data_IF_658317450127
#
_entry.id   IF_658317450127
#
_cell.length_a   1.000
_cell.length_b   1.000
_cell.length_c   1.000
_cell.angle_alpha   90.00
_cell.angle_beta   90.00
_cell.angle_gamma   90.00
#
_symmetry.space_group_name_H-M   'P 1'
#
loop_
_entity.id
_entity.type
_entity.pdbx_description
1 polymer ?
#
# COMPACT_ATOMS: atom_id res chain seq x y z
N UNK A 1 -6.56 -0.75 9.13
CA UNK A 1 -6.30 0.12 9.44
C UNK A 1 -6.32 1.18 8.67
N UNK A 2 -6.33 2.81 9.04
CA UNK A 2 -6.25 3.88 8.58
C UNK A 2 -5.09 4.19 8.04
N UNK A 3 -4.55 5.19 7.00
CA UNK A 3 -3.39 5.97 6.50
C UNK A 3 -3.11 6.84 7.94
N UNK A 4 -3.70 7.85 7.98
CA UNK A 4 -3.83 8.56 9.69
C UNK A 4 -2.87 7.65 11.09
N UNK A 5 -3.66 6.45 11.41
CA UNK A 5 -3.39 5.45 12.01
C UNK A 5 -1.40 5.14 12.28
N UNK A 6 -1.33 4.99 10.32
CA UNK A 6 -0.17 4.23 10.37
C UNK A 6 1.23 5.81 10.69
N UNK A 7 0.45 6.82 10.44
CA UNK A 7 1.18 8.18 10.43
C UNK A 7 1.28 8.49 12.43
N UNK A 8 0.17 8.39 12.49
CA UNK A 8 0.34 8.46 14.27
C UNK A 8 1.04 7.77 15.47
N UNK A 9 0.99 6.38 14.69
CA UNK A 9 2.26 5.26 15.59
C UNK A 9 3.24 5.83 15.02
N UNK A 10 3.69 6.04 13.98
CA UNK A 10 5.25 6.49 13.34
C UNK A 10 5.69 7.75 14.11
N UNK A 11 4.32 8.66 14.51
CA UNK A 11 4.77 10.18 14.95
C UNK A 11 5.37 9.84 16.47
N UNK A 12 5.39 8.43 16.82
CA UNK A 12 5.10 7.92 18.71
C UNK A 12 6.39 8.04 18.78
N UNK A 13 6.85 6.84 17.39
CA UNK A 13 7.54 5.83 17.44
C UNK A 13 9.08 6.24 17.27
N UNK A 14 9.02 7.50 16.19
CA UNK A 14 10.79 7.93 15.30
C UNK A 14 10.95 8.82 16.47
N UNK A 15 10.49 9.30 17.72
CA UNK A 15 11.08 10.15 19.22
C UNK A 15 12.70 9.19 19.02
N UNK A 16 14.06 9.77 19.35
CA UNK A 16 15.25 9.23 19.33
C UNK A 16 16.06 9.95 20.74
N UNK A 17 16.55 8.96 21.73
CA UNK A 17 17.04 9.11 22.63
C UNK A 17 18.59 8.70 21.83
N UNK A 18 19.35 10.27 22.70
CA UNK A 18 20.73 10.74 22.31
C UNK A 18 21.56 9.79 23.31
N UNK A 19 21.08 9.71 24.28
CA UNK A 19 21.96 9.62 25.71
C UNK A 19 22.21 8.07 25.31
N UNK A 20 21.67 7.26 24.88
CA UNK A 20 22.20 5.81 24.96
C UNK A 20 21.62 4.91 23.49
N UNK A 21 22.51 4.89 22.38
CA UNK A 21 22.94 4.55 20.96
C UNK A 21 22.54 3.14 21.47
N UNK A 22 22.96 2.13 21.89
CA UNK A 22 23.05 0.65 22.37
C UNK A 22 21.66 0.50 22.17
N UNK A 23 21.12 1.12 23.00
CA UNK A 23 19.23 0.89 23.39
C UNK A 23 18.44 1.14 21.80
N UNK A 24 19.06 2.57 21.53
CA UNK A 24 18.51 2.56 20.18
C UNK A 24 18.56 2.20 18.80
N UNK A 25 19.74 1.27 19.08
CA UNK A 25 19.94 0.18 18.02
C UNK A 25 18.99 -1.22 17.87
N UNK A 26 18.69 -1.69 19.34
CA UNK A 26 18.02 -2.98 19.59
C UNK A 26 16.42 -2.08 19.20
N UNK A 27 15.83 -1.16 19.98
CA UNK A 27 14.55 -0.19 19.49
C UNK A 27 14.66 -0.13 17.73
N UNK A 28 15.48 -0.22 16.98
CA UNK A 28 15.50 0.23 15.40
C UNK A 28 14.78 -1.03 14.89
N UNK A 29 15.39 -2.17 15.47
CA UNK A 29 15.14 -3.32 14.80
C UNK A 29 13.78 -3.99 15.08
N UNK A 30 13.25 -3.61 16.38
CA UNK A 30 12.08 -3.67 17.09
C UNK A 30 11.13 -3.36 16.44
N UNK A 31 11.20 -1.66 15.99
CA UNK A 31 10.46 -0.91 14.91
C UNK A 31 10.55 -1.45 13.65
N UNK A 32 11.29 -1.99 13.23
CA UNK A 32 11.72 -2.05 11.90
C UNK A 32 10.69 -3.81 11.73
N UNK A 33 10.51 -4.80 12.29
CA UNK A 33 10.26 -5.85 12.57
C UNK A 33 8.19 -5.52 12.82
N UNK A 34 8.01 -4.67 13.63
CA UNK A 34 6.74 -4.24 13.68
C UNK A 34 5.95 -3.51 12.40
N UNK A 35 6.55 -2.57 11.76
CA UNK A 35 6.42 -1.63 10.63
C UNK A 35 6.16 -2.90 9.40
N UNK A 36 7.01 -4.08 9.24
CA UNK A 36 7.39 -4.63 8.02
C UNK A 36 6.15 -5.95 8.16
N UNK A 37 5.72 -6.69 9.29
CA UNK A 37 4.37 -6.74 9.91
C UNK A 37 3.48 -6.45 9.22
N UNK A 38 3.34 -4.99 9.59
CA UNK A 38 1.90 -4.03 9.06
C UNK A 38 1.95 -4.17 7.51
N UNK A 39 3.28 -3.80 7.17
CA UNK A 39 3.20 -3.29 5.30
C UNK A 39 3.04 -4.80 4.94
N UNK A 40 3.04 -6.11 4.94
CA UNK A 40 3.49 -7.30 4.70
C UNK A 40 1.44 -7.73 4.92
N UNK A 41 0.76 -7.72 5.98
CA UNK A 41 -0.41 -7.65 5.36
C UNK A 41 -0.84 -6.50 4.19
N UNK A 42 -1.01 -5.30 4.75
CA UNK A 42 -1.45 -4.24 3.58
C UNK A 42 -0.92 -4.48 2.12
N UNK A 43 0.62 -4.82 1.76
CA UNK A 43 0.48 -5.16 0.51
C UNK A 43 0.03 -6.22 -0.09
N UNK A 44 -0.54 -7.43 0.73
CA UNK A 44 -1.53 -8.85 0.65
C UNK A 44 -2.72 -8.06 0.38
N UNK A 45 -3.23 -6.93 0.79
CA UNK A 45 -4.90 -6.33 0.60
C UNK A 45 -4.41 -5.69 -0.86
N UNK A 46 -3.49 -5.21 -0.74
CA UNK A 46 -3.34 -4.27 -2.10
C UNK A 46 -3.53 -5.18 -3.33
N UNK A 47 -2.71 -6.58 -3.61
CA UNK A 47 -2.26 -7.26 -4.41
C UNK A 47 -3.98 -8.01 -4.26
N UNK A 48 -4.70 -8.40 -3.56
CA UNK A 48 -5.80 -8.57 -3.84
C UNK A 48 -7.07 -7.95 -4.47
N UNK A 49 -6.77 -6.32 -4.08
CA UNK A 49 -7.22 -5.59 -4.69
C UNK A 49 -7.36 -5.24 -5.95
N UNK A 50 -6.01 -5.43 -6.22
CA UNK A 50 -5.75 -5.42 -7.87
C UNK A 50 -6.03 -6.58 -8.58
N UNK A 51 -5.94 -7.81 -8.02
CA UNK A 51 -6.61 -8.56 -9.13
C UNK A 51 -8.32 -8.81 -8.82
N UNK A 52 -8.72 -8.11 -7.68
CA UNK A 52 -10.15 -7.46 -7.85
C UNK A 52 -10.74 -6.80 -8.56
N UNK A 53 -10.23 -6.09 -9.06
CA UNK A 53 -10.55 -4.59 -9.91
C UNK A 53 -10.23 -5.58 -11.58
N UNK A 54 -8.97 -6.49 -11.65
CA UNK A 54 -8.99 -6.75 -12.72
C UNK A 54 -10.23 -8.26 -13.14
N UNK A 55 -10.83 -8.63 -12.21
CA UNK A 55 -12.01 -9.27 -12.63
C UNK A 55 -13.40 -8.43 -12.83
N UNK A 56 -13.12 -6.83 -12.41
CA UNK A 56 -14.35 -6.44 -12.69
C UNK A 56 -14.31 -5.49 -13.73
N UNK A 57 -12.87 -5.35 -13.73
CA UNK A 57 -12.48 -4.69 -15.69
C UNK A 57 -13.43 -5.31 -16.99
N UNK A 58 -13.16 -7.13 -16.75
CA UNK A 58 -13.33 -7.57 -17.21
C UNK A 58 -14.76 -8.38 -17.52
N UNK A 59 -15.17 -8.38 -16.30
CA UNK A 59 -16.47 -8.51 -16.21
C UNK A 59 -17.51 -7.23 -16.98
N UNK A 60 -16.93 -6.44 -16.79
CA UNK A 60 -17.59 -4.78 -17.25
C UNK A 60 -17.28 -4.45 -18.82
N UNK A 61 -16.23 -5.01 -19.33
CA UNK A 61 -15.90 -5.30 -20.38
C UNK A 61 -17.26 -5.73 -21.04
N UNK A 62 -17.11 -7.31 -20.87
CA UNK A 62 -18.32 -8.28 -21.35
C UNK A 62 -19.20 -7.81 -21.55
N UNK A 63 -19.92 -6.97 -20.32
CA UNK A 63 -21.23 -6.00 -20.01
C UNK A 63 -21.06 -4.94 -21.53
N UNK A 64 -20.43 -3.72 -21.17
CA UNK A 64 -20.16 -2.86 -22.44
C UNK A 64 -20.48 -3.37 -23.79
N UNK A 65 -19.67 -4.34 -23.93
CA UNK A 65 -19.73 -5.14 -25.33
C UNK A 65 -21.07 -5.97 -25.65
N UNK A 66 -21.93 -6.20 -24.69
CA UNK A 66 -23.48 -6.72 -24.83
C UNK A 66 -23.21 -8.08 -24.76
N UNK A 67 -22.13 -8.59 -24.67
CA UNK A 67 -21.89 -10.76 -24.60
C UNK A 67 -21.76 -10.89 -22.95
N UNK A 68 -22.30 -10.20 -22.37
CA UNK A 68 -22.85 -10.70 -20.62
C UNK A 68 -23.74 -11.95 -20.71
N UNK A 69 -23.48 -12.44 -20.04
CA UNK A 69 -25.06 -13.66 -19.92
C UNK A 69 -25.79 -13.07 -18.60
N UNK A 70 -26.85 -13.75 -19.30
CA UNK A 70 -28.22 -13.65 -18.36
C UNK A 70 -28.30 -13.59 -16.83
N UNK A 71 -27.66 -14.75 -17.07
CA UNK A 71 -27.21 -15.50 -14.82
C UNK A 71 -26.23 -14.31 -14.22
N UNK A 72 -25.56 -14.15 -14.94
CA UNK A 72 -24.58 -13.13 -14.48
C UNK A 72 -25.22 -11.83 -14.39
N UNK A 73 -25.73 -11.04 -15.46
CA UNK A 73 -26.94 -10.00 -14.99
C UNK A 73 -28.13 -9.99 -14.38
N UNK A 74 -28.71 -10.96 -13.95
CA UNK A 74 -29.47 -10.90 -13.04
C UNK A 74 -28.94 -11.50 -10.87
N UNK A 75 -28.03 -11.97 -10.88
CA UNK A 75 -27.24 -12.26 -10.07
C UNK A 75 -26.57 -10.44 -9.57
N UNK A 76 -26.48 -9.74 -10.80
CA UNK A 76 -26.12 -8.37 -10.33
C UNK A 76 -26.79 -7.09 -10.28
N UNK A 77 -28.26 -7.54 -10.37
CA UNK A 77 -28.56 -6.69 -10.85
C UNK A 77 -28.99 -5.85 -11.62
N UNK A 78 -28.04 -6.18 -13.09
CA UNK A 78 -28.09 -5.41 -14.20
C UNK A 78 -28.67 -6.02 -15.59
N UNK A 79 -29.73 -4.39 -15.76
CA UNK A 79 -29.55 -4.81 -17.40
C UNK A 79 -29.12 -5.06 -18.34
N UNK A 80 -29.21 -5.67 -19.35
CA UNK A 80 -28.21 -5.90 -20.61
C UNK A 80 -28.12 -4.31 -21.18
N UNK A 81 -26.65 -4.02 -22.00
CA UNK A 81 -26.43 -3.05 -22.26
C UNK A 81 -27.01 -2.64 -23.45
N UNK A 82 -27.69 -1.53 -23.79
CA UNK A 82 -28.83 -1.21 -25.19
C UNK A 82 -27.97 -0.59 -25.82
N UNK A 83 -26.65 0.31 -25.63
CA UNK A 83 -26.06 1.12 -26.22
C UNK A 83 -25.23 0.33 -27.15
N UNK A 84 -25.11 0.65 -28.80
CA UNK A 84 -24.42 -0.09 -29.54
C UNK A 84 -23.03 1.08 -29.73
N UNK A 85 -21.65 0.26 -28.76
CA UNK A 85 -20.67 1.29 -29.17
C UNK A 85 -19.35 0.64 -29.75
N UNK A 86 -18.27 1.61 -30.02
CA UNK A 86 -17.55 0.69 -30.77
C UNK A 86 -16.40 0.26 -29.57
N UNK A 87 -16.06 -1.32 -30.30
CA UNK A 87 -14.84 -2.10 -29.25
C UNK A 87 -13.72 -0.91 -28.40
N UNK A 88 -12.80 0.09 -29.57
CA UNK A 88 -11.89 1.13 -29.49
C UNK A 88 -12.49 2.07 -27.96
N UNK A 89 -13.86 1.94 -27.71
CA UNK A 89 -14.55 3.18 -26.94
C UNK A 89 -15.49 2.37 -25.57
N UNK A 90 -14.95 0.86 -25.54
CA UNK A 90 -15.38 0.67 -24.19
C UNK A 90 -14.73 0.68 -22.99
N UNK A 91 -13.25 0.92 -23.32
CA UNK A 91 -12.41 0.98 -22.07
C UNK A 91 -12.65 2.60 -21.13
N UNK A 92 -13.01 3.58 -22.31
CA UNK A 92 -13.85 4.59 -21.94
C UNK A 92 -14.96 4.58 -20.95
N UNK A 93 -15.75 3.88 -21.62
CA UNK A 93 -16.83 3.50 -20.53
C UNK A 93 -16.66 2.79 -19.38
N UNK A 94 -15.58 1.78 -19.05
CA UNK A 94 -15.17 1.09 -17.90
C UNK A 94 -14.91 2.43 -17.07
N UNK A 95 -14.04 3.06 -17.97
CA UNK A 95 -13.13 3.86 -16.54
C UNK A 95 -13.82 5.02 -15.99
N UNK A 96 -15.07 5.25 -16.64
CA UNK A 96 -16.37 5.60 -16.23
C UNK A 96 -17.26 5.41 -14.88
N UNK A 97 -17.34 3.90 -15.02
CA UNK A 97 -18.20 3.44 -14.29
C UNK A 97 -17.67 3.37 -12.95
N UNK A 98 -18.92 3.42 -12.04
CA UNK A 98 -19.39 3.97 -10.48
C UNK A 98 -18.53 2.97 -9.87
N UNK A 99 -18.35 1.45 -10.18
CA UNK A 99 -17.75 0.51 -9.41
C UNK A 99 -16.73 0.27 -9.28
N UNK A 100 -15.95 0.42 -10.46
CA UNK A 100 -14.58 0.34 -11.30
C UNK A 100 -14.18 1.46 -10.55
N UNK A 101 -14.49 3.09 -10.74
CA UNK A 101 -14.15 4.37 -9.62
C UNK A 101 -13.88 3.80 -8.45
N UNK A 102 -14.80 3.44 -7.76
CA UNK A 102 -15.04 3.06 -6.49
C UNK A 102 -14.02 2.24 -5.96
N UNK A 103 -13.53 1.31 -6.66
CA UNK A 103 -12.66 0.30 -6.49
C UNK A 103 -10.92 0.99 -6.95
N UNK A 104 -11.20 1.75 -7.96
CA UNK A 104 -9.71 2.33 -7.89
C UNK A 104 -9.20 3.16 -7.02
N UNK A 105 -10.51 3.99 -6.90
CA UNK A 105 -9.89 4.78 -5.05
C UNK A 105 -9.31 3.97 -3.73
N UNK A 106 -10.30 2.48 -3.83
CA UNK A 106 -10.12 1.99 -2.76
C UNK A 106 -8.17 1.44 -2.89
N UNK A 107 -7.79 1.29 -4.09
CA UNK A 107 -6.80 0.97 -4.73
C UNK A 107 -5.60 2.08 -4.17
N UNK A 108 -5.87 3.29 -4.78
CA UNK A 108 -5.25 4.34 -4.44
C UNK A 108 -5.28 4.81 -3.19
N UNK A 109 -5.66 4.36 -2.23
CA UNK A 109 -5.44 4.69 -0.71
C UNK A 109 -4.73 3.59 -0.20
N UNK A 110 -4.92 2.19 -0.89
CA UNK A 110 -4.13 0.96 -0.10
C UNK A 110 -2.96 1.56 -0.63
N UNK A 111 -1.93 1.88 -1.77
CA UNK A 111 -1.09 1.92 -2.35
C UNK A 111 -0.45 2.84 -1.35
N UNK A 112 -1.19 4.00 -0.67
CA UNK A 112 -0.36 5.23 -0.33
C UNK A 112 -0.22 4.59 1.03
N UNK A 113 -0.93 3.63 1.60
CA UNK A 113 -0.93 2.88 2.96
C UNK A 113 0.53 2.29 2.88
N UNK A 114 0.55 1.40 1.64
CA UNK A 114 1.78 0.62 1.37
C UNK A 114 3.29 1.11 1.03
N UNK A 115 3.07 2.23 0.39
CA UNK A 115 4.35 3.40 -0.06
C UNK A 115 4.71 3.68 1.24
N UNK A 116 3.79 4.25 2.45
CA UNK A 116 4.37 4.91 3.38
C UNK A 116 4.72 4.11 4.46
N UNK A 117 4.43 2.44 4.68
CA UNK A 117 4.96 1.86 5.73
C UNK A 117 6.13 1.35 4.70
N UNK A 118 6.28 1.46 3.28
CA UNK A 118 7.66 1.07 2.78
C UNK A 118 8.76 2.58 2.93
N UNK A 119 8.47 3.32 3.16
CA UNK A 119 9.64 4.54 3.33
C UNK A 119 9.69 4.76 5.12
N UNK A 120 8.36 4.11 6.08
CA UNK A 120 8.82 4.11 7.52
C UNK A 120 10.55 2.90 7.36
N UNK A 121 9.79 1.80 7.05
CA UNK A 121 10.81 1.32 6.53
C UNK A 121 12.59 1.30 6.43
N UNK A 122 12.66 1.79 5.49
CA UNK A 122 13.71 2.60 4.93
C UNK A 122 14.47 3.25 6.16
N UNK A 123 13.37 4.39 6.82
CA UNK A 123 13.93 5.79 7.51
C UNK A 123 14.47 4.81 8.65
N UNK A 124 14.03 3.74 9.10
CA UNK A 124 14.40 2.76 10.53
C UNK A 124 15.91 2.00 10.02
N UNK A 125 15.74 1.61 8.56
CA UNK A 125 17.16 1.28 8.07
C UNK A 125 17.89 1.85 8.33
N UNK A 126 17.94 3.54 7.66
CA UNK A 126 19.06 4.52 7.41
C UNK A 126 19.46 4.81 8.93
N UNK A 127 18.57 5.03 9.90
CA UNK A 127 19.04 5.12 11.43
C UNK A 127 19.57 4.50 12.00
N UNK A 128 19.34 3.32 11.47
CA UNK A 128 19.87 1.94 12.17
C UNK A 128 21.62 2.22 11.83
N UNK A 129 21.89 2.42 10.06
CA UNK A 129 22.98 2.75 9.55
C UNK A 129 23.78 4.05 10.49
N UNK A 130 23.38 5.22 10.64
CA UNK A 130 23.54 6.40 11.30
C UNK A 130 23.86 6.06 12.76
N UNK A 131 23.42 5.43 13.73
CA UNK A 131 23.64 4.94 15.01
C UNK A 131 25.13 4.07 14.74
N UNK A 132 24.84 3.35 13.87
CA UNK A 132 26.40 2.55 13.63
C UNK A 132 27.89 3.49 13.30
N UNK A 133 27.17 4.11 12.64
CA UNK A 133 28.46 4.93 12.01
C UNK A 133 28.76 6.08 13.58
N UNK A 134 27.79 6.26 14.24
CA UNK A 134 28.66 7.29 15.33
C UNK A 134 29.23 6.10 15.93
N UNK A 135 28.84 5.41 16.92
CA UNK A 135 29.42 3.83 17.48
C UNK A 135 31.20 3.89 16.70
N UNK A 136 30.87 3.62 15.57
CA UNK A 136 32.60 3.60 14.87
C UNK A 136 33.16 4.73 15.36
N UNK A 137 33.17 5.89 15.11
CA UNK A 137 33.55 7.14 15.25
C UNK A 137 34.16 7.38 16.91
N UNK A 138 32.80 6.98 18.09
CA UNK A 138 33.69 6.99 19.11
C UNK A 138 34.72 6.28 19.15
N UNK A 139 34.26 4.84 18.71
CA UNK A 139 36.01 3.91 18.95
C UNK A 139 36.83 4.54 18.76
N UNK A 140 36.77 4.84 17.14
CA UNK A 140 38.24 5.84 16.89
C UNK A 140 38.81 6.83 17.19
N UNK A 141 37.79 7.60 18.38
CA UNK A 141 38.20 8.83 19.38
C UNK A 141 39.44 7.99 20.09
N UNK A 142 38.51 7.16 20.56
CA UNK A 142 39.18 6.53 22.14
C UNK A 142 40.37 6.00 22.33
N UNK A 143 40.05 5.21 20.55
CA UNK A 143 41.78 4.61 20.16
C UNK A 143 43.00 5.68 19.52
N UNK A 144 42.69 7.02 19.93
CA UNK A 144 43.82 7.79 19.36
C UNK A 144 43.99 8.36 20.37
N UNK A 145 43.63 7.87 22.21
CA UNK A 145 44.25 8.64 23.30
C UNK A 145 45.00 7.15 24.02
#
# INVERSE_FOLDING_TARGET
MKLDDILNLWAEDSTLDKNDLSEESVRAIKLHSKYYIIYSHENLRLAKLLEDVNKLYFLKYEYYLGDLDKETLDERGWKQFQKKILKSDIDRYIRGDDEVIALNLRIALQKEKVTTLKDIIKSIGNLSFTIGNILNWRKFQEAAY
#
